data_IF_179735649083
#
_entry.id   IF_179735649083
#
_cell.length_a   1.000
_cell.length_b   1.000
_cell.length_c   1.000
_cell.angle_alpha   90.00
_cell.angle_beta   90.00
_cell.angle_gamma   90.00
#
_symmetry.space_group_name_H-M   'P 1'
#
loop_
_entity.id
_entity.type
_entity.pdbx_description
1 polymer ?
#
# COMPACT_ATOMS: atom_id res chain seq x y z
N UNK A 1 -1.88 34.90 -3.65
CA UNK A 1 -0.78 34.64 -3.99
C UNK A 1 0.46 33.56 -3.12
N UNK A 2 1.29 33.97 -2.08
CA UNK A 2 1.96 33.35 -1.25
C UNK A 2 1.52 32.10 -1.41
N UNK A 3 0.24 31.66 -0.83
CA UNK A 3 -0.26 30.23 -0.34
C UNK A 3 -0.54 29.51 -1.61
N UNK A 4 -0.80 30.23 -2.90
CA UNK A 4 -0.87 29.39 -3.91
C UNK A 4 0.06 29.29 -4.75
N UNK A 5 1.41 29.52 -4.45
CA UNK A 5 2.48 29.53 -4.75
C UNK A 5 3.06 28.68 -3.97
N UNK A 6 2.66 28.31 -2.59
CA UNK A 6 3.14 26.99 -1.62
C UNK A 6 2.56 25.76 -1.52
N UNK A 7 1.19 25.74 -2.52
CA UNK A 7 0.56 24.72 -3.32
C UNK A 7 0.85 24.36 -4.35
N UNK A 8 1.38 25.05 -5.10
CA UNK A 8 1.86 24.81 -6.32
C UNK A 8 2.99 23.70 -6.43
N UNK A 9 3.33 22.79 -7.67
CA UNK A 9 4.00 21.93 -8.01
C UNK A 9 5.41 22.44 -8.26
N UNK A 10 5.19 23.89 -8.82
CA UNK A 10 6.42 24.32 -8.97
C UNK A 10 7.77 24.69 -7.19
N UNK A 11 6.80 25.28 -6.59
CA UNK A 11 7.35 25.54 -5.25
C UNK A 11 7.98 24.24 -4.54
N UNK A 12 7.26 22.97 -5.07
CA UNK A 12 7.43 21.67 -4.23
C UNK A 12 8.81 20.93 -5.08
N UNK A 13 8.69 21.32 -6.60
CA UNK A 13 10.40 20.69 -7.12
C UNK A 13 11.67 21.70 -7.17
N UNK A 14 11.02 23.20 -6.70
CA UNK A 14 12.20 24.24 -7.00
C UNK A 14 12.24 24.98 -5.85
N UNK A 15 11.43 25.15 -4.91
CA UNK A 15 10.94 25.68 -3.97
C UNK A 15 11.47 25.23 -2.44
N UNK A 16 11.34 24.09 -2.45
CA UNK A 16 11.16 23.11 -1.71
C UNK A 16 12.25 23.19 -0.45
N UNK A 17 13.15 23.53 -1.21
CA UNK A 17 14.64 23.50 0.05
C UNK A 17 14.71 24.86 0.66
N UNK A 18 14.11 25.93 0.16
CA UNK A 18 14.16 26.98 0.47
C UNK A 18 13.62 27.33 2.33
N UNK A 19 12.61 26.28 2.28
CA UNK A 19 11.78 25.90 3.54
C UNK A 19 13.30 25.58 5.35
N UNK A 20 14.41 24.80 4.27
CA UNK A 20 15.37 24.81 4.87
C UNK A 20 16.00 25.85 5.85
N UNK A 21 16.06 27.30 5.16
CA UNK A 21 16.11 28.76 6.14
C UNK A 21 15.49 29.10 6.42
N UNK A 22 14.14 29.42 6.06
CA UNK A 22 12.86 29.84 6.88
C UNK A 22 12.44 29.49 7.48
N UNK A 23 12.48 29.68 9.01
CA UNK A 23 10.95 28.64 9.62
C UNK A 23 10.17 29.31 9.71
N UNK A 24 9.69 30.59 9.05
CA UNK A 24 8.27 31.33 9.00
C UNK A 24 7.63 30.51 7.77
N UNK A 25 8.51 30.37 6.70
CA UNK A 25 8.12 29.56 5.55
C UNK A 25 7.54 28.25 5.40
N UNK A 26 8.48 27.48 6.64
CA UNK A 26 8.00 26.19 6.28
C UNK A 26 7.10 25.91 7.70
N UNK A 27 6.68 26.67 8.50
CA UNK A 27 5.24 26.86 9.39
C UNK A 27 4.30 27.04 8.07
N UNK A 28 4.03 28.20 7.34
CA UNK A 28 3.08 28.27 6.41
C UNK A 28 3.60 27.85 5.68
N UNK A 29 3.90 27.11 5.19
CA UNK A 29 3.99 25.71 4.16
C UNK A 29 2.88 24.32 4.75
N UNK A 30 3.06 24.55 6.31
CA UNK A 30 2.41 23.40 7.11
C UNK A 30 1.29 23.78 6.98
N UNK A 31 1.14 25.25 6.92
CA UNK A 31 -0.30 26.11 7.36
C UNK A 31 -1.30 25.77 6.20
N UNK A 32 -0.45 25.78 4.75
CA UNK A 32 -1.74 25.89 3.46
C UNK A 32 -1.78 23.99 3.41
N UNK A 33 -1.16 23.14 3.51
CA UNK A 33 -1.11 21.54 3.59
C UNK A 33 -1.50 21.35 4.78
N UNK A 34 -2.04 21.92 5.69
CA UNK A 34 -2.83 21.02 7.07
C UNK A 34 -1.83 20.24 7.63
N UNK A 35 -0.48 20.15 7.88
CA UNK A 35 0.72 19.27 8.37
C UNK A 35 0.95 20.01 9.84
N UNK A 36 0.63 18.69 10.73
CA UNK A 36 0.89 18.90 12.11
C UNK A 36 -0.03 19.92 12.78
N UNK A 37 -1.23 19.62 12.54
CA UNK A 37 -2.28 20.34 13.13
C UNK A 37 -2.38 21.89 13.69
N UNK A 38 -3.12 22.47 12.44
CA UNK A 38 -3.94 23.51 12.65
C UNK A 38 -4.39 24.18 13.33
N UNK A 39 -4.08 24.19 14.60
CA UNK A 39 -4.71 25.12 15.51
C UNK A 39 -6.21 24.76 15.89
N UNK A 40 -6.90 23.55 15.85
CA UNK A 40 -8.04 23.60 16.44
C UNK A 40 -7.63 22.65 17.71
N UNK A 41 -8.53 23.09 19.27
CA UNK A 41 -7.88 22.05 19.94
C UNK A 41 -8.69 21.10 20.27
N UNK A 42 -10.10 20.32 19.61
CA UNK A 42 -10.21 19.44 19.63
C UNK A 42 -9.92 18.61 18.60
N UNK A 43 -9.81 18.78 16.80
CA UNK A 43 -9.08 18.42 16.22
C UNK A 43 -7.50 17.75 16.70
N UNK A 44 -6.89 18.22 17.58
CA UNK A 44 -5.91 17.98 17.98
C UNK A 44 -5.70 16.39 18.66
N UNK A 45 -6.65 16.30 19.89
CA UNK A 45 -7.57 15.48 20.64
C UNK A 45 -7.95 14.14 19.52
N UNK A 46 -9.04 14.50 18.87
CA UNK A 46 -9.21 13.54 17.89
C UNK A 46 -7.81 12.58 17.48
N UNK A 47 -7.07 13.26 16.47
CA UNK A 47 -5.86 13.18 16.15
C UNK A 47 -4.87 12.40 17.14
N UNK A 48 -4.70 12.51 18.03
CA UNK A 48 -3.86 12.29 19.33
C UNK A 48 -3.96 10.71 19.47
N UNK A 49 -5.76 10.77 19.47
CA UNK A 49 -6.20 9.83 19.43
C UNK A 49 -5.85 8.12 19.03
N UNK A 50 -6.48 8.83 17.65
CA UNK A 50 -5.74 7.99 16.23
C UNK A 50 -4.57 7.70 16.25
N UNK A 51 -3.68 8.73 16.15
CA UNK A 51 -1.96 8.28 16.25
C UNK A 51 -1.99 7.64 17.31
N UNK A 52 -2.17 7.65 18.50
CA UNK A 52 -1.83 6.61 19.39
C UNK A 52 -2.38 5.20 19.15
N UNK A 53 -3.55 4.86 18.49
CA UNK A 53 -4.21 3.70 18.31
C UNK A 53 -3.69 3.12 17.14
N UNK A 54 -2.75 3.87 16.04
CA UNK A 54 -1.64 3.33 14.98
C UNK A 54 -0.45 3.20 15.90
N UNK A 55 0.20 4.00 16.79
CA UNK A 55 1.16 3.61 17.18
C UNK A 55 0.91 2.65 17.89
N UNK A 56 -0.06 2.39 18.81
CA UNK A 56 -0.12 1.41 19.80
C UNK A 56 0.08 -0.17 19.30
N UNK A 57 -0.80 0.03 18.19
CA UNK A 57 -0.94 -1.23 17.26
C UNK A 57 0.24 -1.64 16.79
N UNK A 58 0.91 -0.55 16.51
CA UNK A 58 2.47 -1.47 15.61
C UNK A 58 3.54 -2.13 16.72
N UNK A 59 3.48 -1.24 18.33
CA UNK A 59 3.94 -1.76 19.11
C UNK A 59 3.70 -3.45 19.64
N UNK A 60 2.17 -3.30 19.59
CA UNK A 60 1.95 -4.09 19.96
C UNK A 60 1.78 -5.21 19.54
N UNK A 61 2.75 -6.41 20.26
CA UNK A 61 2.52 -7.83 19.07
C UNK A 61 1.29 -8.92 19.07
N UNK A 62 1.05 -9.16 17.91
CA UNK A 62 -0.61 -9.85 17.83
C UNK A 62 0.01 -11.17 18.02
N UNK A 63 -0.25 -12.32 18.31
CA UNK A 63 -0.37 -13.94 18.61
C UNK A 63 -0.30 -14.51 16.90
N UNK A 64 0.66 -14.90 16.44
CA UNK A 64 0.42 -15.69 15.61
C UNK A 64 -1.03 -16.88 15.57
N UNK A 65 -1.32 -16.64 14.28
CA UNK A 65 -2.62 -17.49 14.07
C UNK A 65 -3.14 -17.07 12.39
N UNK A 66 -4.36 -18.30 12.44
CA UNK A 66 -4.36 -18.35 11.06
C UNK A 66 -4.94 -17.71 9.61
N UNK A 67 -4.73 -17.60 8.70
CA UNK A 67 -4.71 -16.42 7.61
C UNK A 67 -6.31 -16.16 7.24
N UNK A 68 -6.89 -15.41 8.23
CA UNK A 68 -8.47 -15.17 8.15
C UNK A 68 -9.11 -14.95 6.69
N UNK A 69 -10.00 -15.67 6.61
CA UNK A 69 -10.86 -15.73 5.42
C UNK A 69 -11.58 -14.40 5.03
N UNK A 70 -10.47 -13.22 5.08
CA UNK A 70 -11.09 -11.97 4.48
C UNK A 70 -9.97 -11.32 3.86
N UNK A 71 -10.47 -10.11 2.60
CA UNK A 71 -10.46 -9.94 1.39
C UNK A 71 -10.32 -8.23 2.10
N UNK A 72 -9.51 -7.67 2.18
CA UNK A 72 -9.24 -6.28 2.73
C UNK A 72 -8.82 -5.69 0.99
N UNK A 73 -10.33 -4.62 0.72
CA UNK A 73 -9.94 -3.45 -0.29
C UNK A 73 -9.74 -2.24 0.37
N UNK A 74 -9.31 -1.16 -0.34
CA UNK A 74 -9.64 0.11 -0.18
C UNK A 74 -9.97 1.04 -1.40
N UNK A 75 -10.76 2.04 -1.33
CA UNK A 75 -11.72 2.98 -2.52
C UNK A 75 -11.92 4.14 -1.57
N UNK A 76 -11.16 5.12 -1.42
CA UNK A 76 -11.67 6.05 -0.92
C UNK A 76 -13.41 6.89 -1.00
N UNK A 77 -14.02 6.64 -2.21
CA UNK A 77 -15.27 6.34 -2.05
C UNK A 77 -16.17 5.09 -2.42
N UNK A 78 -17.17 5.05 -1.99
CA UNK A 78 -18.20 4.29 -2.26
C UNK A 78 -18.51 3.90 -3.41
N UNK A 79 -18.31 2.31 -3.53
CA UNK A 79 -18.21 1.55 -4.58
C UNK A 79 -19.07 2.24 -5.73
N UNK A 80 -20.76 2.17 -5.85
CA UNK A 80 -21.06 2.66 -6.51
C UNK A 80 -20.60 3.85 -7.18
N UNK A 81 -19.67 4.79 -7.04
CA UNK A 81 -19.13 6.02 -7.55
C UNK A 81 -18.02 5.73 -7.62
N UNK A 82 -17.16 3.94 -7.66
CA UNK A 82 -15.96 4.15 -8.10
C UNK A 82 -15.92 3.57 -9.56
N UNK A 83 -14.96 4.17 -9.73
CA UNK A 83 -14.69 3.79 -11.43
C UNK A 83 -14.96 2.17 -12.02
N UNK A 84 -15.52 2.44 -13.24
CA UNK A 84 -15.57 0.61 -13.44
C UNK A 84 -14.83 -0.69 -13.36
N UNK A 85 -13.37 -0.33 -13.20
CA UNK A 85 -12.26 -1.29 -13.00
C UNK A 85 -12.25 -1.58 -11.62
N UNK A 86 -12.52 -0.80 -10.74
CA UNK A 86 -12.95 -1.07 -9.06
C UNK A 86 -13.98 -1.82 -8.85
N UNK A 87 -15.04 -1.67 -9.42
CA UNK A 87 -16.51 -2.50 -9.33
C UNK A 87 -16.19 -3.82 -10.13
N UNK A 88 -15.28 -4.11 -10.84
CA UNK A 88 -15.13 -4.93 -11.73
C UNK A 88 -14.37 -5.91 -10.88
N UNK A 89 -13.06 -5.63 -10.65
CA UNK A 89 -12.19 -6.21 -9.19
C UNK A 89 -12.61 -6.68 -8.23
N UNK A 90 -13.69 -5.51 -6.93
CA UNK A 90 -14.26 -5.90 -6.22
C UNK A 90 -15.40 -7.13 -6.33
N UNK A 91 -16.26 -7.34 -7.90
CA UNK A 91 -17.09 -8.24 -8.66
C UNK A 91 -16.21 -9.53 -8.43
N UNK A 92 -14.86 -9.51 -9.06
CA UNK A 92 -14.01 -10.27 -9.45
C UNK A 92 -13.45 -11.21 -8.30
N UNK A 93 -13.44 -10.68 -7.03
CA UNK A 93 -12.41 -11.11 -5.54
C UNK A 93 -14.24 -11.63 -5.01
N UNK A 94 -15.41 -11.29 -4.89
CA UNK A 94 -16.50 -11.59 -4.52
C UNK A 94 -16.50 -13.43 -4.97
N UNK A 95 -16.72 -13.13 -6.35
CA UNK A 95 -17.43 -14.50 -7.35
C UNK A 95 -16.25 -15.44 -7.11
N UNK A 96 -15.00 -15.16 -7.39
CA UNK A 96 -13.83 -15.97 -7.01
C UNK A 96 -13.84 -16.36 -5.85
N UNK A 97 -14.20 -15.67 -4.85
CA UNK A 97 -13.80 -16.52 -3.48
C UNK A 97 -14.76 -16.52 -2.65
N UNK A 98 -15.72 -16.92 -2.50
CA UNK A 98 -17.59 -17.21 -2.14
C UNK A 98 -17.60 -17.36 -0.27
N UNK A 99 -15.92 -18.35 -0.05
CA UNK A 99 -15.79 -18.55 1.08
C UNK A 99 -15.21 -17.28 1.61
N UNK A 100 -14.92 -16.32 1.17
CA UNK A 100 -14.29 -14.75 1.98
C UNK A 100 -14.74 -13.83 1.86
N UNK A 101 -14.52 -13.21 3.14
CA UNK A 101 -15.89 -12.11 3.10
C UNK A 101 -14.34 -10.40 2.43
N UNK A 102 -15.41 -10.17 1.41
CA UNK A 102 -14.86 -9.48 0.79
C UNK A 102 -15.17 -7.99 1.46
N UNK A 103 -14.35 -6.99 1.93
CA UNK A 103 -14.13 -5.89 2.93
C UNK A 103 -13.94 -4.66 2.02
N UNK A 104 -14.66 -3.71 0.90
CA UNK A 104 -14.43 -2.60 0.31
C UNK A 104 -14.49 -1.51 1.24
N UNK A 105 -13.45 -0.91 1.85
CA UNK A 105 -13.27 0.01 2.80
C UNK A 105 -13.13 1.90 2.13
N UNK A 106 -14.00 2.42 2.74
CA UNK A 106 -13.71 3.88 2.18
C UNK A 106 -13.50 4.58 3.31
N UNK A 107 -13.05 5.77 2.97
CA UNK A 107 -13.22 6.87 3.96
C UNK A 107 -14.37 7.38 4.77
N UNK A 108 -15.74 6.78 4.31
CA UNK A 108 -16.46 7.02 5.47
C UNK A 108 -16.63 6.20 6.32
N UNK A 109 -16.16 4.54 5.82
CA UNK A 109 -16.26 3.41 6.92
C UNK A 109 -15.23 2.67 7.22
N UNK A 110 -14.30 3.36 7.34
CA UNK A 110 -13.17 3.40 7.99
C UNK A 110 -13.17 3.24 9.53
N UNK A 111 -13.58 4.30 10.12
CA UNK A 111 -13.99 4.56 11.55
C UNK A 111 -14.92 3.65 12.02
N UNK A 112 -16.03 3.26 11.60
CA UNK A 112 -16.61 1.99 11.84
C UNK A 112 -15.85 0.88 12.07
N UNK A 113 -15.01 0.62 11.02
CA UNK A 113 -14.28 -1.22 10.85
C UNK A 113 -13.20 -1.00 11.87
N UNK A 114 -12.88 0.16 12.44
CA UNK A 114 -11.40 0.59 13.24
C UNK A 114 -11.58 0.98 14.57
N UNK A 115 -12.65 1.38 14.69
CA UNK A 115 -13.23 2.07 15.96
C UNK A 115 -12.74 3.69 16.61
N UNK A 116 -11.78 4.03 14.95
CA UNK A 116 -11.26 5.55 15.84
C UNK A 116 -11.13 5.81 14.12
N UNK A 117 -11.19 6.94 14.14
CA UNK A 117 -10.90 8.12 12.28
C UNK A 117 -9.42 8.04 12.63
N UNK A 118 -9.00 6.97 11.61
CA UNK A 118 -8.26 6.48 11.00
C UNK A 118 -6.96 7.66 10.49
N UNK A 119 -7.91 8.50 9.04
CA UNK A 119 -7.58 9.87 8.49
C UNK A 119 -7.18 10.87 9.49
N UNK A 120 -7.60 11.12 10.85
CA UNK A 120 -7.32 11.78 11.53
C UNK A 120 -5.62 11.82 12.52
N UNK A 121 -5.68 10.33 11.96
CA UNK A 121 -3.82 10.17 12.90
C UNK A 121 -2.48 11.21 11.91
N UNK A 122 -3.18 11.20 10.55
CA UNK A 122 -2.25 11.97 9.86
C UNK A 122 -2.12 13.46 9.60
N UNK A 123 -3.24 14.10 10.59
CA UNK A 123 -3.06 15.42 10.86
C UNK A 123 -2.03 15.60 11.71
N UNK A 124 -1.49 15.03 12.62
CA UNK A 124 0.19 14.78 13.50
C UNK A 124 1.23 14.89 12.42
N UNK A 125 1.34 13.72 11.48
CA UNK A 125 2.42 13.49 11.10
C UNK A 125 2.63 14.61 10.32
N UNK A 126 4.03 14.85 10.55
CA UNK A 126 5.18 15.59 9.62
C UNK A 126 5.49 15.60 8.52
N UNK A 127 4.90 14.53 7.47
CA UNK A 127 4.96 14.15 6.65
C UNK A 127 3.65 14.33 5.26
N UNK A 128 3.90 15.31 4.47
CA UNK A 128 2.69 15.43 3.67
C UNK A 128 2.46 14.10 2.62
N UNK A 129 1.88 12.78 3.50
CA UNK A 129 1.25 11.85 3.03
C UNK A 129 0.12 12.07 1.57
N UNK A 130 0.60 10.77 0.61
CA UNK A 130 -0.18 10.66 -0.83
C UNK A 130 -1.23 9.59 -0.04
N UNK A 131 -2.61 9.61 -0.69
CA UNK A 131 -3.14 8.52 -0.97
C UNK A 131 -2.76 7.63 -0.62
N UNK A 132 -1.42 6.84 -1.47
CA UNK A 132 -1.69 5.73 -1.33
C UNK A 132 -0.66 5.10 -0.40
N UNK A 133 0.33 6.43 0.45
CA UNK A 133 1.04 5.71 1.31
C UNK A 133 0.12 5.92 2.73
N UNK A 134 -0.71 6.28 2.62
CA UNK A 134 -2.10 6.33 3.57
C UNK A 134 -2.60 4.95 3.39
N UNK A 135 -3.29 4.50 1.88
CA UNK A 135 -3.35 2.99 2.33
C UNK A 135 -2.18 2.04 2.86
N UNK A 136 -0.78 2.40 2.49
CA UNK A 136 0.07 1.57 2.68
C UNK A 136 -0.21 1.15 4.65
N UNK A 137 0.11 2.25 5.13
CA UNK A 137 -0.36 2.04 6.68
C UNK A 137 -1.81 1.22 6.90
N UNK A 138 -2.81 1.51 6.22
CA UNK A 138 -3.75 0.80 6.26
C UNK A 138 -3.88 -0.45 5.90
N UNK A 139 -3.07 -1.11 5.06
CA UNK A 139 -2.86 -2.51 4.68
C UNK A 139 -2.09 -2.99 5.69
N UNK A 140 -1.26 -1.94 6.27
CA UNK A 140 0.18 -3.04 7.07
C UNK A 140 -0.99 -3.13 8.57
N UNK A 141 -1.53 -2.47 8.72
CA UNK A 141 -2.45 -2.26 9.80
C UNK A 141 -3.39 -3.36 9.97
N UNK A 142 -4.54 -3.66 9.11
CA UNK A 142 -5.13 -4.61 8.94
C UNK A 142 -4.46 -5.72 8.56
N UNK A 143 -3.64 -6.10 7.80
CA UNK A 143 -2.85 -7.39 8.19
C UNK A 143 -1.88 -7.59 9.23
N UNK A 144 -1.50 -6.82 10.14
CA UNK A 144 -0.94 -7.51 10.99
C UNK A 144 -1.66 -7.50 12.25
N UNK A 145 -2.59 -7.07 12.14
CA UNK A 145 -3.88 -7.15 13.52
C UNK A 145 -4.91 -8.42 13.16
N UNK A 146 -4.97 -8.71 12.14
CA UNK A 146 -6.32 -9.32 11.85
C UNK A 146 -5.64 -10.09 10.78
N UNK A 147 -4.56 -10.39 10.35
CA UNK A 147 -4.24 -11.30 8.58
C UNK A 147 -5.11 -11.02 7.83
N UNK A 148 -5.36 -12.29 6.87
CA UNK A 148 -6.15 -12.51 5.41
C UNK A 148 -5.35 -12.09 4.24
N UNK A 149 -5.96 -11.43 3.78
CA UNK A 149 -5.66 -10.61 2.39
C UNK A 149 -5.70 -9.12 1.89
N UNK A 150 -4.75 -8.40 1.35
CA UNK A 150 -4.75 -7.37 1.04
C UNK A 150 -5.25 -7.36 -0.43
N UNK A 151 -5.98 -6.75 -1.17
CA UNK A 151 -5.82 -6.29 -2.69
C UNK A 151 -5.67 -5.16 -2.96
N UNK A 152 -5.31 -4.09 -3.76
CA UNK A 152 -5.52 -3.01 -4.24
C UNK A 152 -6.84 -3.14 -4.89
N UNK A 153 -8.03 -2.10 -5.09
CA UNK A 153 -9.52 -1.74 -5.50
C UNK A 153 -9.26 -1.70 -6.79
N UNK A 154 -8.34 -2.06 -7.62
CA UNK A 154 -7.72 -2.29 -9.18
C UNK A 154 -6.91 -3.33 -9.75
N UNK A 155 -7.12 -4.55 -8.29
CA UNK A 155 -6.66 -5.74 -8.94
C UNK A 155 -7.39 -6.58 -9.30
N UNK A 156 -7.50 -7.22 -10.34
CA UNK A 156 -8.66 -8.06 -10.99
C UNK A 156 -7.98 -9.56 -10.36
N UNK A 157 -8.73 -10.51 -9.98
CA UNK A 157 -8.96 -12.08 -9.09
C UNK A 157 -9.17 -12.67 -10.53
N UNK A 158 -8.46 -13.13 -10.85
CA UNK A 158 -8.30 -14.45 -12.21
C UNK A 158 -8.49 -15.89 -11.55
N UNK A 159 -8.15 -16.43 -10.62
CA UNK A 159 -7.78 -17.71 -10.35
C UNK A 159 -8.76 -17.43 -8.51
N UNK A 160 -9.19 -18.34 -8.02
CA UNK A 160 -10.02 -18.83 -6.62
C UNK A 160 -8.27 -18.52 -5.67
N UNK A 161 -8.52 -18.14 -4.69
CA UNK A 161 -7.27 -18.19 -3.83
C UNK A 161 -6.89 -19.38 -3.27
N UNK A 162 -8.06 -20.48 -2.96
CA UNK A 162 -7.59 -21.68 -2.61
C UNK A 162 -6.99 -22.58 -3.67
N UNK A 163 -6.73 -22.29 -4.64
CA UNK A 163 -6.10 -23.24 -5.87
C UNK A 163 -4.38 -22.32 -5.56
N UNK A 164 -4.24 -21.43 -5.32
CA UNK A 164 -2.81 -21.63 -5.41
C UNK A 164 -2.17 -20.79 -4.09
N UNK A 165 -2.79 -20.16 -2.73
CA UNK A 165 -1.89 -19.36 -2.15
C UNK A 165 -2.24 -20.26 -0.85
N UNK A 166 -2.71 -21.29 -0.74
CA UNK A 166 -2.31 -22.08 0.98
C UNK A 166 -1.36 -22.70 1.12
N UNK A 167 -0.81 -22.90 -0.16
CA UNK A 167 0.59 -23.60 -0.46
C UNK A 167 2.14 -22.38 0.01
N UNK A 168 1.84 -21.53 -0.40
CA UNK A 168 2.37 -20.54 -0.18
C UNK A 168 2.75 -19.84 1.69
N UNK A 169 1.19 -19.66 1.64
CA UNK A 169 1.04 -18.87 3.24
C UNK A 169 1.48 -20.09 4.41
N UNK A 170 1.23 -21.25 3.90
CA UNK A 170 2.17 -22.59 4.57
C UNK A 170 3.41 -22.79 4.54
N UNK A 171 4.20 -22.01 4.05
CA UNK A 171 5.63 -22.27 3.54
C UNK A 171 6.26 -20.91 4.33
N UNK A 172 5.60 -19.85 3.83
CA UNK A 172 6.25 -18.55 4.24
C UNK A 172 5.24 -18.02 5.69
N UNK A 173 4.31 -18.07 6.06
CA UNK A 173 3.32 -16.92 7.09
C UNK A 173 2.87 -16.50 6.35
N UNK A 174 3.57 -15.89 5.29
CA UNK A 174 3.03 -14.60 4.32
C UNK A 174 3.12 -14.62 2.53
N UNK A 175 2.46 -14.23 1.91
CA UNK A 175 2.88 -14.24 0.76
C UNK A 175 2.28 -13.14 -0.06
N UNK A 176 3.43 -12.38 -1.17
CA UNK A 176 3.30 -11.33 -1.84
C UNK A 176 4.00 -11.42 -3.59
N UNK A 177 3.33 -11.04 -4.26
CA UNK A 177 4.27 -11.22 -5.66
C UNK A 177 5.44 -10.37 -5.64
N UNK A 178 5.98 -10.78 -7.10
CA UNK A 178 7.64 -9.78 -6.72
C UNK A 178 8.20 -9.69 -8.27
N UNK A 179 8.87 -8.57 -8.34
CA UNK A 179 9.08 -7.91 -9.46
C UNK A 179 10.47 -8.48 -9.79
N UNK A 180 11.31 -9.20 -10.24
CA UNK A 180 12.35 -9.41 -10.79
C UNK A 180 13.32 -8.07 -11.44
N UNK A 181 12.44 -7.31 -12.12
CA UNK A 181 13.25 -6.59 -12.91
C UNK A 181 13.52 -5.10 -12.06
N UNK A 182 12.97 -5.19 -10.89
CA UNK A 182 13.00 -3.97 -9.75
C UNK A 182 13.84 -4.93 -8.20
N UNK A 183 14.77 -4.62 -8.63
CA UNK A 183 16.31 -5.72 -7.36
C UNK A 183 15.94 -4.47 -6.33
N UNK A 184 16.29 -3.48 -6.28
CA UNK A 184 15.81 -2.12 -5.11
C UNK A 184 15.09 -2.49 -4.41
N UNK A 185 13.80 -3.00 -4.62
CA UNK A 185 12.50 -3.20 -4.35
C UNK A 185 11.69 -4.48 -4.77
N UNK A 186 12.11 -5.87 -4.93
CA UNK A 186 11.35 -6.33 -5.61
C UNK A 186 10.32 -7.08 -5.17
N UNK A 187 9.57 -6.90 -3.82
CA UNK A 187 8.47 -6.69 -2.90
C UNK A 187 7.04 -5.84 -3.49
N UNK A 188 6.18 -6.78 -4.31
CA UNK A 188 4.98 -5.80 -4.39
C UNK A 188 4.30 -5.75 -3.54
N UNK A 189 3.00 -4.50 -2.93
CA UNK A 189 2.53 -4.28 -1.93
C UNK A 189 0.92 -4.50 -2.11
N UNK A 190 0.36 -4.01 -3.50
CA UNK A 190 -0.74 -4.10 -3.82
C UNK A 190 -1.22 -5.12 -3.73
N UNK A 191 -0.83 -6.48 -3.18
CA UNK A 191 -1.10 -7.78 -2.89
C UNK A 191 -0.39 -8.65 -1.76
N UNK A 192 -1.17 -8.45 -1.02
CA UNK A 192 -0.45 -9.36 0.56
C UNK A 192 -1.29 -10.18 0.86
N UNK A 193 -0.69 -11.50 1.25
CA UNK A 193 -1.45 -12.20 2.03
C UNK A 193 -0.98 -12.63 3.51
N UNK A 194 -1.28 -12.89 4.54
CA UNK A 194 -0.32 -12.88 5.70
C UNK A 194 -1.50 -13.38 6.38
N UNK A 195 -0.72 -14.88 8.12
CA UNK A 195 -1.48 -14.61 8.67
C UNK A 195 -0.98 -14.04 9.93
N UNK A 196 -2.49 -13.96 10.65
CA UNK A 196 -2.47 -12.74 12.11
C UNK A 196 -1.34 -13.03 13.08
N UNK A 197 -0.67 -11.74 12.92
CA UNK A 197 0.74 -11.73 13.43
C UNK A 197 1.60 -12.17 12.93
N UNK A 198 1.90 -12.21 11.40
CA UNK A 198 3.32 -12.77 10.78
C UNK A 198 4.37 -11.53 11.13
N UNK A 199 5.76 -11.95 11.89
CA UNK A 199 6.30 -11.42 12.24
C UNK A 199 7.42 -10.54 10.61
N UNK A 200 6.94 -10.88 9.67
CA UNK A 200 7.34 -9.75 8.29
C UNK A 200 6.58 -8.39 8.36
N UNK A 201 4.78 -8.80 8.44
CA UNK A 201 4.17 -7.55 8.25
C UNK A 201 4.12 -6.75 9.38
N UNK A 202 3.96 -7.53 11.28
CA UNK A 202 4.10 -7.13 12.30
C UNK A 202 5.80 -5.53 12.02
N UNK A 203 6.41 -6.15 11.73
CA UNK A 203 7.77 -5.27 11.99
C UNK A 203 7.41 -4.27 10.14
N UNK A 204 7.43 -4.40 9.43
CA UNK A 204 6.98 -3.79 8.39
C UNK A 204 6.51 -2.65 9.13
N UNK A 205 5.01 -2.89 9.40
CA UNK A 205 4.27 -2.07 10.11
C UNK A 205 5.01 -0.85 10.83
N UNK A 206 5.71 -1.15 12.01
CA UNK A 206 6.68 -0.86 12.98
C UNK A 206 7.34 0.09 12.15
N UNK A 207 8.41 -0.54 11.52
CA UNK A 207 9.27 0.53 10.59
C UNK A 207 9.04 1.56 10.16
N UNK A 208 7.96 1.50 9.14
CA UNK A 208 6.66 2.26 8.56
C UNK A 208 6.19 3.55 9.13
N UNK A 209 5.51 3.09 10.43
CA UNK A 209 4.68 4.03 11.07
C UNK A 209 6.09 4.70 12.33
N UNK A 210 6.46 3.95 13.03
CA UNK A 210 7.61 4.56 13.40
C UNK A 210 8.06 5.82 12.60
N UNK A 211 8.88 5.80 11.45
CA UNK A 211 9.19 6.25 10.84
C UNK A 211 8.04 7.75 10.75
N UNK A 212 7.20 7.73 10.29
CA UNK A 212 5.97 8.51 9.70
C UNK A 212 5.72 9.72 10.64
N UNK A 213 5.31 9.01 11.92
CA UNK A 213 4.80 9.38 12.95
C UNK A 213 6.06 10.09 14.09
N UNK A 214 7.18 9.82 13.87
CA UNK A 214 8.49 10.51 14.96
C UNK A 214 8.25 12.31 14.52
N UNK A 215 8.57 12.32 15.75
CA UNK A 215 8.93 13.93 16.11
C UNK A 215 9.88 15.07 15.25
N UNK A 216 9.42 15.92 14.58
CA UNK A 216 10.44 16.31 12.89
C UNK A 216 10.19 18.09 14.06
N UNK A 217 11.44 18.70 13.50
CA UNK A 217 11.27 20.06 13.51
C UNK A 217 10.70 20.72 11.90
N UNK A 218 10.67 19.86 11.02
CA UNK A 218 10.12 20.17 9.79
C UNK A 218 9.58 19.35 9.07
N UNK A 219 8.30 19.42 8.46
CA UNK A 219 7.52 18.67 7.30
C UNK A 219 8.19 17.95 6.66
N UNK A 220 8.26 17.09 5.76
CA UNK A 220 8.77 16.13 4.87
C UNK A 220 7.59 16.17 3.40
N UNK A 221 8.03 15.85 2.66
CA UNK A 221 6.99 15.25 1.67
C UNK A 221 7.46 14.12 0.61
N UNK A 222 6.39 13.05 0.17
CA UNK A 222 6.14 12.14 -0.38
C UNK A 222 6.97 12.26 -1.90
N UNK A 223 8.34 11.75 -2.19
CA UNK A 223 8.99 11.92 -3.60
C UNK A 223 9.24 10.58 -4.31
N UNK A 224 9.02 9.99 -5.71
CA UNK A 224 9.47 9.26 -6.74
C UNK A 224 10.12 10.00 -7.44
N UNK A 225 10.97 11.60 -7.23
CA UNK A 225 11.21 12.44 -8.44
C UNK A 225 13.21 11.77 -8.35
N UNK A 226 13.91 11.19 -9.89
CA UNK A 226 14.92 10.76 -10.21
C UNK A 226 15.81 11.90 -9.42
N UNK A 227 15.99 13.10 -9.26
CA UNK A 227 16.47 13.95 -8.79
C UNK A 227 16.52 13.76 -7.28
N UNK A 228 15.39 13.54 -6.69
CA UNK A 228 15.61 13.15 -5.30
C UNK A 228 16.13 12.17 -4.45
N UNK A 229 15.79 10.65 -5.66
CA UNK A 229 16.57 9.40 -5.10
C UNK A 229 17.98 9.40 -5.67
N UNK A 230 18.72 10.70 -6.43
CA UNK A 230 19.65 10.39 -6.83
C UNK A 230 20.71 11.16 -5.53
N UNK A 231 20.14 12.06 -4.79
CA UNK A 231 20.46 12.92 -3.19
C UNK A 231 21.15 11.60 -2.24
N UNK A 232 20.23 10.82 -2.20
CA UNK A 232 20.33 9.13 -1.91
C UNK A 232 21.60 8.29 -2.42
N UNK A 233 21.67 8.35 -3.31
CA UNK A 233 22.31 7.07 -4.20
C UNK A 233 21.60 6.52 -4.90
N UNK A 234 20.20 6.30 -4.95
CA UNK A 234 19.44 5.79 -6.14
C UNK A 234 19.41 6.41 -7.52
N UNK A 235 20.58 5.98 -8.44
CA UNK A 235 20.56 6.29 -9.72
C UNK A 235 20.03 5.57 -10.45
N UNK A 236 19.82 4.32 -10.33
CA UNK A 236 19.12 3.22 -11.37
C UNK A 236 20.25 2.17 -11.37
N UNK A 237 21.52 2.43 -10.86
CA UNK A 237 22.56 1.18 -11.13
C UNK A 237 22.74 -0.01 -10.19
N UNK A 238 21.54 0.42 -9.09
CA UNK A 238 21.78 0.11 -7.87
C UNK A 238 21.55 -1.72 -8.32
N UNK A 239 22.03 -2.70 -8.19
CA UNK A 239 22.23 -4.18 -8.21
C UNK A 239 21.70 -4.79 -6.95
N UNK A 240 21.01 -4.55 -5.92
CA UNK A 240 20.96 -4.70 -4.63
C UNK A 240 19.70 -4.37 -4.02
N UNK A 241 19.00 -4.97 -3.38
CA UNK A 241 18.17 -4.22 -2.28
C UNK A 241 18.14 -3.48 -1.35
N UNK A 242 17.54 -2.20 -1.48
CA UNK A 242 17.98 -1.19 -0.84
C UNK A 242 16.94 -1.22 0.82
N UNK A 243 17.47 -1.22 1.86
CA UNK A 243 16.72 -1.22 2.93
C UNK A 243 16.49 0.40 3.66
N UNK A 244 15.93 -0.02 5.26
CA UNK A 244 15.47 1.91 5.71
C UNK A 244 16.57 2.83 5.79
N UNK A 245 17.51 2.50 5.74
CA UNK A 245 18.31 3.32 5.69
C UNK A 245 18.65 4.97 4.71
N UNK A 246 17.85 4.47 3.54
CA UNK A 246 17.90 5.19 2.57
C UNK A 246 16.17 6.27 2.96
N UNK A 247 15.36 5.79 3.45
CA UNK A 247 14.52 6.17 4.45
C UNK A 247 14.89 7.82 5.17
N UNK A 248 15.90 6.93 6.09
CA UNK A 248 17.01 8.22 6.69
C UNK A 248 17.44 9.06 5.95
N UNK A 249 18.28 8.74 4.83
CA UNK A 249 18.65 9.77 3.98
C UNK A 249 17.86 10.59 3.90
N UNK A 250 16.79 9.96 2.94
CA UNK A 250 16.32 10.80 2.57
C UNK A 250 15.72 12.33 3.08
N UNK A 251 15.57 11.66 4.49
CA UNK A 251 14.89 13.23 5.84
C UNK A 251 16.09 14.10 5.73
N UNK A 252 16.95 13.56 5.65
CA UNK A 252 18.03 14.91 5.21
C UNK A 252 18.41 15.64 4.14
N UNK A 253 17.80 15.48 3.27
CA UNK A 253 16.90 16.44 2.00
C UNK A 253 15.95 16.58 1.98
N UNK A 254 15.18 16.49 3.11
CA UNK A 254 13.33 16.86 3.05
C UNK A 254 12.37 15.87 2.46
N UNK A 255 12.64 14.72 1.76
CA UNK A 255 11.63 13.75 1.86
C UNK A 255 11.67 12.64 2.38
N UNK A 256 10.53 11.93 2.34
CA UNK A 256 10.30 10.31 2.11
C UNK A 256 10.21 10.05 0.88
N UNK A 257 10.86 8.79 0.81
CA UNK A 257 10.84 8.23 -0.79
C UNK A 257 9.56 7.68 -0.68
N UNK A 258 8.59 7.63 -2.23
CA UNK A 258 7.41 6.85 -2.49
C UNK A 258 7.23 5.70 -2.14
N UNK A 259 8.36 5.03 -2.24
CA UNK A 259 8.08 3.63 -1.66
C UNK A 259 9.15 2.91 -0.95
N UNK A 260 9.11 3.77 0.55
CA UNK A 260 9.16 3.47 1.57
C UNK A 260 8.80 2.15 2.50
N UNK A 261 7.83 1.69 1.84
CA UNK A 261 7.21 0.47 2.34
C UNK A 261 8.19 -0.65 1.93
N UNK A 262 8.45 -0.49 0.66
CA UNK A 262 9.64 -1.69 -0.33
C UNK A 262 10.44 -1.81 0.39
N UNK A 263 10.97 -0.53 0.84
CA UNK A 263 12.40 -0.86 1.68
C UNK A 263 12.58 -1.12 3.18
N UNK A 264 11.22 -0.90 3.94
CA UNK A 264 10.72 -1.59 5.09
C UNK A 264 10.52 -3.34 5.02
N UNK A 265 9.94 -3.31 3.71
CA UNK A 265 9.89 -4.78 3.86
C UNK A 265 11.16 -5.98 3.24
N UNK A 266 12.19 -4.67 2.51
CA UNK A 266 13.57 -5.65 2.11
C UNK A 266 14.51 -5.69 3.96
N UNK A 267 14.39 -4.64 4.58
CA UNK A 267 14.48 -5.20 5.92
C UNK A 267 14.49 -5.97 6.81
N UNK A 268 12.87 -6.10 6.92
CA UNK A 268 12.37 -7.11 7.22
C UNK A 268 12.84 -8.27 6.52
N UNK A 269 12.69 -8.53 5.88
CA UNK A 269 12.98 -9.55 4.80
C UNK A 269 14.57 -10.43 5.25
N UNK A 270 15.49 -9.16 5.65
CA UNK A 270 16.92 -9.30 5.66
C UNK A 270 17.05 -9.88 7.34
N UNK A 271 16.19 -9.11 8.10
CA UNK A 271 16.00 -9.45 9.21
C UNK A 271 15.51 -10.70 10.23
N UNK A 272 14.66 -10.78 9.53
CA UNK A 272 13.70 -12.47 10.02
C UNK A 272 13.91 -13.49 9.54
N UNK A 273 14.24 -13.63 8.07
CA UNK A 273 14.40 -14.73 7.28
C UNK A 273 16.10 -15.08 6.92
N UNK A 274 16.28 -16.47 6.83
CA UNK A 274 17.48 -16.86 6.96
C UNK A 274 17.64 -16.70 4.83
N UNK A 275 19.16 -16.74 4.50
CA UNK A 275 18.99 -16.81 2.71
C UNK A 275 18.34 -17.82 2.45
N UNK A 276 17.98 -19.14 2.84
CA UNK A 276 17.59 -20.03 2.36
C UNK A 276 16.30 -20.21 2.24
N UNK A 277 15.51 -19.53 3.64
CA UNK A 277 14.11 -18.86 3.10
C UNK A 277 14.06 -17.66 2.29
N UNK A 278 14.46 -16.62 2.19
CA UNK A 278 14.50 -15.80 0.94
C UNK A 278 14.38 -16.01 -0.37
N UNK A 279 15.71 -17.23 -0.68
CA UNK A 279 15.99 -17.67 -2.19
C UNK A 279 14.48 -19.00 -1.62
N UNK A 280 14.21 -19.55 -1.33
CA UNK A 280 12.57 -19.88 -1.76
C UNK A 280 11.71 -19.25 -1.53
N UNK A 281 11.40 -18.28 -1.20
CA UNK A 281 10.59 -17.56 -1.85
C UNK A 281 10.48 -16.53 -3.02
N UNK A 282 12.06 -16.21 -3.39
CA UNK A 282 11.73 -15.52 -4.43
C UNK A 282 11.85 -16.39 -5.75
N UNK A 283 11.89 -17.64 -5.47
CA UNK A 283 11.93 -18.58 -6.31
C UNK A 283 10.14 -19.36 -6.13
N UNK A 284 9.22 -19.14 -5.57
CA UNK A 284 8.13 -19.74 -5.82
C UNK A 284 6.87 -18.55 -6.41
N UNK A 285 6.12 -19.46 -6.87
CA UNK A 285 5.21 -19.04 -8.04
C UNK A 285 4.70 -17.51 -7.82
N UNK A 286 4.50 -17.23 -9.15
CA UNK A 286 4.75 -15.86 -9.20
C UNK A 286 3.84 -14.70 -10.06
N UNK A 287 3.00 -15.92 -10.69
CA UNK A 287 1.89 -15.57 -11.74
C UNK A 287 0.84 -14.33 -11.65
N UNK A 288 1.66 -13.29 -11.67
CA UNK A 288 0.64 -12.05 -12.03
C UNK A 288 0.80 -11.58 -13.45
N UNK A 289 -0.83 -11.12 -14.01
CA UNK A 289 -0.31 -9.69 -15.06
C UNK A 289 -0.20 -8.56 -14.21
N UNK A 290 0.75 -7.66 -15.22
CA UNK A 290 0.61 -6.53 -15.34
C UNK A 290 1.08 -5.49 -16.42
N UNK A 291 1.22 -4.66 -17.02
CA UNK A 291 1.50 -3.51 -18.03
C UNK A 291 2.53 -4.42 -18.92
N UNK A 292 3.85 -4.98 -18.89
CA UNK A 292 4.85 -5.24 -18.81
C UNK A 292 4.89 -7.43 -19.53
N UNK A 293 3.65 -7.70 -18.99
CA UNK A 293 3.02 -9.09 -18.91
C UNK A 293 2.32 -9.42 -20.77
N UNK A 294 3.01 -10.15 -21.44
CA UNK A 294 2.33 -10.90 -22.42
C UNK A 294 2.11 -12.48 -22.01
N UNK A 295 1.16 -13.03 -22.64
CA UNK A 295 0.52 -14.12 -22.53
C UNK A 295 -0.78 -14.42 -22.66
N UNK A 296 -1.31 -15.65 -22.29
CA UNK A 296 -2.91 -15.89 -21.73
C UNK A 296 -3.10 -15.78 -20.76
N UNK A 297 -4.59 -15.12 -20.19
CA UNK A 297 -5.22 -14.72 -19.23
C UNK A 297 -5.49 -16.12 -18.02
N UNK A 298 -5.37 -17.10 -18.58
CA UNK A 298 -5.40 -18.29 -17.81
C UNK A 298 -4.18 -18.67 -17.27
N UNK A 299 -3.30 -18.24 -17.35
CA UNK A 299 -1.42 -18.82 -16.43
C UNK A 299 -1.68 -17.49 -15.66
N UNK A 300 -1.92 -16.46 -15.85
CA UNK A 300 -2.06 -15.44 -14.57
C UNK A 300 -3.28 -15.54 -13.31
N UNK A 301 -2.93 -15.72 -12.24
CA UNK A 301 -3.98 -15.68 -10.48
C UNK A 301 -4.60 -14.19 -10.54
N UNK A 302 -3.65 -13.49 -10.64
CA UNK A 302 -4.10 -12.26 -10.71
C UNK A 302 -3.81 -10.96 -11.90
N UNK A 303 -4.53 -9.93 -12.04
CA UNK A 303 -3.79 -8.47 -13.38
C UNK A 303 -4.41 -7.57 -12.28
N UNK A 304 -3.06 -6.79 -12.32
CA UNK A 304 -2.86 -5.54 -11.89
C UNK A 304 -3.25 -4.35 -13.09
N UNK A 305 -4.28 -3.77 -12.44
CA UNK A 305 -5.18 -2.77 -13.48
C UNK A 305 -4.72 -0.99 -12.49
N UNK A 306 -5.03 -0.28 -13.67
CA UNK A 306 -5.09 1.08 -13.32
C UNK A 306 -6.33 1.78 -13.74
N UNK A 307 -6.63 2.95 -12.86
CA UNK A 307 -8.21 3.58 -13.05
C UNK A 307 -7.97 4.71 -13.56
N UNK A 308 -6.64 5.10 -14.54
CA UNK A 308 -6.12 6.10 -15.37
C UNK A 308 -6.91 5.77 -16.77
N UNK A 309 -7.44 7.04 -17.13
CA UNK A 309 -8.21 6.63 -18.84
C UNK A 309 -7.10 6.09 -19.63
N UNK A 310 -6.17 6.79 -19.46
CA UNK A 310 -4.97 6.55 -20.58
C UNK A 310 -4.56 4.94 -20.54
N UNK A 311 -4.84 4.27 -19.01
CA UNK A 311 -4.84 2.66 -19.16
C UNK A 311 -6.01 2.09 -19.55
N UNK A 312 -6.99 2.54 -19.43
CA UNK A 312 -7.97 2.12 -19.80
C UNK A 312 -8.29 2.37 -21.27
N UNK A 313 -7.94 2.98 -21.89
CA UNK A 313 -8.00 3.07 -22.87
C UNK A 313 -7.06 2.09 -24.40
N UNK A 314 -6.39 1.08 -23.70
CA UNK A 314 -5.36 0.18 -24.03
C UNK A 314 -5.91 -1.06 -24.26
N UNK A 315 -5.68 -1.14 -25.21
CA UNK A 315 -6.19 -3.11 -26.03
C UNK A 315 -5.64 -3.63 -25.62
N UNK A 316 -5.10 -3.91 -24.32
CA UNK A 316 -4.74 -4.82 -23.09
C UNK A 316 -5.42 -5.16 -22.03
N UNK A 317 -6.07 -4.15 -21.55
CA UNK A 317 -6.82 -4.11 -20.42
C UNK A 317 -8.32 -4.06 -20.65
N UNK A 318 -8.27 -3.98 -22.51
CA UNK A 318 -9.82 -4.16 -23.14
C UNK A 318 -10.00 -5.60 -23.29
N UNK A 319 -9.06 -6.16 -23.72
CA UNK A 319 -8.94 -8.10 -23.42
C UNK A 319 -9.07 -8.39 -22.24
N UNK A 320 -8.58 -7.96 -21.42
CA UNK A 320 -8.16 -8.51 -20.30
C UNK A 320 -9.72 -8.61 -18.87
N UNK A 321 -10.31 -7.51 -19.14
CA UNK A 321 -11.70 -6.48 -18.98
C UNK A 321 -12.05 -8.12 -19.44
N UNK A 322 -12.50 -8.12 -21.19
CA UNK A 322 -13.76 -8.76 -21.74
C UNK A 322 -13.36 -10.13 -20.75
N UNK A 323 -12.14 -10.58 -21.17
CA UNK A 323 -11.80 -12.35 -20.72
C UNK A 323 -12.41 -12.44 -19.13
N UNK A 324 -12.37 -11.22 -18.23
CA UNK A 324 -12.77 -11.46 -16.74
C UNK A 324 -14.49 -11.93 -16.78
N UNK A 325 -14.84 -10.92 -17.41
CA UNK A 325 -16.28 -10.73 -17.35
C UNK A 325 -16.90 -11.78 -18.30
N UNK A 326 -16.45 -12.72 -19.27
CA UNK A 326 -16.69 -14.08 -19.53
C UNK A 326 -16.72 -15.02 -18.37
N UNK A 327 -15.48 -14.91 -17.95
CA UNK A 327 -15.25 -16.09 -16.65
C UNK A 327 -16.14 -16.06 -15.38
N UNK A 328 -16.46 -14.84 -15.09
CA UNK A 328 -17.48 -14.39 -14.07
C UNK A 328 -18.73 -14.56 -14.48
N UNK A 329 -19.17 -14.38 -15.80
CA UNK A 329 -20.78 -15.14 -15.88
C UNK A 329 -20.35 -16.37 -15.77
N UNK A 330 -19.48 -17.12 -16.80
CA UNK A 330 -19.47 -18.46 -16.44
C UNK A 330 -19.41 -19.01 -15.25
N UNK A 331 -18.93 -18.66 -14.18
CA UNK A 331 -19.07 -19.14 -13.09
C UNK A 331 -19.84 -18.94 -12.10
N UNK A 332 -21.15 -17.76 -11.91
CA UNK A 332 -22.30 -17.22 -11.72
C UNK A 332 -23.04 -18.29 -12.62
N UNK A 333 -23.08 -18.45 -13.81
CA UNK A 333 -24.11 -20.07 -14.14
C UNK A 333 -24.45 -21.16 -13.84
N UNK A 334 -22.77 -21.40 -13.27
CA UNK A 334 -22.58 -22.46 -12.96
C UNK A 334 -23.31 -22.83 -11.25
N UNK A 335 -22.60 -21.58 -10.33
CA UNK A 335 -23.15 -21.90 -9.36
C UNK A 335 -24.91 -21.55 -9.04
N UNK A 336 -25.57 -21.11 -10.35
CA UNK A 336 -26.77 -21.43 -10.26
C UNK A 336 -27.56 -22.55 -10.58
N UNK A 337 -27.00 -23.67 -11.46
CA UNK A 337 -27.65 -25.21 -12.09
C UNK A 337 -27.65 -25.87 -10.52
N UNK A 338 -28.31 -26.43 -10.02
CA UNK A 338 -28.56 -27.51 -8.89
C UNK A 338 -27.55 -28.28 -9.03
N UNK A 339 -26.57 -28.70 -7.86
CA UNK A 339 -26.19 -30.02 -7.85
C UNK A 339 -26.70 -31.23 -7.47
#
# INVERSE_FOLDING_TARGET
MLNQWLASRNFERKGFWLRRHSAWLDKRYCYVHGIGGSGKAQAGRHAHRAASAILSAAETRESPGACSKIIWMYWHAPLEQAPEVVQLSVRSWQVMNPDYEVRLLSDDTLEAHLGFDFMAAFELCRVRLKVATKADVLRLYLLSRFGGVWADATLFCLKPLETWMPLLIGEFGFYTFRREAVVTRPIEVWFIAAQRGDPIIQHVFDLLVTHLFRERPRALYVSNSRKCLQKVGIDGRSSAPIGVQIIRDAERHGFVPYFATGYCFNDALETRWSETCKARFFAADNRYADRESHGEMGNFVVSKESYKKAHQSTATYQRRKIWLERTLADMERRDITPR
#
